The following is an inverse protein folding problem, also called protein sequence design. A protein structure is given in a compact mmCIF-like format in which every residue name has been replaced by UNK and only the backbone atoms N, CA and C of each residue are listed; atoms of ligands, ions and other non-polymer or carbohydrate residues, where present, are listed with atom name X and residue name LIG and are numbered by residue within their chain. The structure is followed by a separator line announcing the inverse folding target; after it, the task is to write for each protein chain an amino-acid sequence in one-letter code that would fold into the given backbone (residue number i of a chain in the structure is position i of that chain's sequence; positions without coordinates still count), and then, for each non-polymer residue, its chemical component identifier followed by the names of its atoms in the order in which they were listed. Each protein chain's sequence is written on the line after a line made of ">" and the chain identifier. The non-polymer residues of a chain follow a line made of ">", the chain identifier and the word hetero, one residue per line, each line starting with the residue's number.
data_IF_531686808797
#
_entry.id   IF_531686808797
#
_cell.length_a   1.000
_cell.length_b   1.000
_cell.length_c   1.000
_cell.angle_alpha   90.00
_cell.angle_beta   90.00
_cell.angle_gamma   90.00
#
_symmetry.space_group_name_H-M   'P 1'
#
loop_
_entity.id
_entity.type
_entity.pdbx_description
1 polymer ?
#
# COMPACT_ATOMS: atom_id res chain seq x y z
N UNK A 1 3.40 62.57 -41.22
CA UNK A 1 4.01 61.70 -39.43
C UNK A 1 2.65 60.49 -39.40
N UNK A 2 3.04 59.53 -39.76
CA UNK A 2 2.38 58.10 -39.23
C UNK A 2 3.30 56.92 -38.61
N UNK A 3 3.44 57.03 -37.18
CA UNK A 3 3.96 56.54 -36.30
C UNK A 3 3.64 55.12 -36.38
N UNK A 4 5.09 54.43 -36.68
CA UNK A 4 5.19 52.90 -36.70
C UNK A 4 5.31 52.39 -35.33
N UNK A 5 4.34 51.94 -34.44
CA UNK A 5 4.77 51.37 -32.96
C UNK A 5 4.65 50.12 -33.02
N UNK A 6 6.27 49.36 -32.75
CA UNK A 6 6.96 48.08 -33.08
C UNK A 6 6.15 47.90 -31.09
N UNK A 7 5.17 46.65 -31.57
CA UNK A 7 4.97 45.70 -30.28
C UNK A 7 6.04 44.78 -29.90
N UNK A 8 6.37 45.26 -29.17
CA UNK A 8 7.48 44.08 -28.41
C UNK A 8 6.37 43.20 -27.36
N UNK A 9 6.47 41.65 -28.34
CA UNK A 9 5.90 40.82 -27.42
C UNK A 9 7.00 39.70 -26.47
N UNK A 10 6.67 40.51 -25.43
CA UNK A 10 7.72 39.40 -24.07
C UNK A 10 7.12 38.26 -24.02
N UNK A 11 7.80 37.43 -24.26
CA UNK A 11 7.95 35.78 -24.15
C UNK A 11 7.92 35.41 -22.83
N UNK A 12 7.47 35.18 -21.68
CA UNK A 12 7.60 34.80 -20.29
C UNK A 12 7.59 33.07 -20.49
N UNK A 13 8.98 32.70 -20.67
CA UNK A 13 8.87 31.71 -20.77
C UNK A 13 9.13 31.19 -19.28
N UNK A 14 7.56 30.81 -18.73
CA UNK A 14 7.09 30.28 -16.65
C UNK A 14 8.15 28.77 -17.13
N UNK A 15 9.24 28.83 -16.68
CA UNK A 15 10.12 27.47 -16.69
C UNK A 15 10.00 27.05 -14.73
N UNK A 16 8.63 26.15 -15.23
CA UNK A 16 8.33 25.42 -13.79
C UNK A 16 9.81 24.50 -13.51
N UNK A 17 10.61 24.82 -12.52
CA UNK A 17 11.42 24.28 -11.62
C UNK A 17 10.69 23.29 -11.08
N UNK A 18 10.77 22.24 -11.39
CA UNK A 18 10.69 21.16 -10.66
C UNK A 18 11.32 20.74 -9.41
N UNK A 19 11.32 21.38 -8.54
CA UNK A 19 12.15 21.13 -7.48
C UNK A 19 12.20 19.68 -7.11
N UNK A 20 13.31 18.97 -7.37
CA UNK A 20 13.05 17.46 -6.77
C UNK A 20 12.95 17.85 -5.69
N UNK A 21 12.29 17.42 -4.55
CA UNK A 21 12.55 17.63 -3.03
C UNK A 21 12.97 16.25 -2.61
N UNK A 22 14.15 15.65 -2.52
CA UNK A 22 14.71 14.24 -2.38
C UNK A 22 14.34 14.08 -0.65
N UNK A 23 13.40 13.33 -0.64
CA UNK A 23 12.75 12.69 0.47
C UNK A 23 13.54 12.20 1.47
N UNK A 24 15.02 11.96 1.36
CA UNK A 24 16.06 11.14 2.02
C UNK A 24 15.33 10.06 3.37
N UNK A 25 15.02 9.07 2.08
CA UNK A 25 14.41 8.01 2.09
C UNK A 25 15.55 6.87 3.20
N UNK A 26 14.68 6.16 4.14
CA UNK A 26 15.81 5.22 4.84
C UNK A 26 16.74 5.34 3.50
N UNK A 27 16.32 4.02 2.44
CA UNK A 27 17.25 3.79 1.47
C UNK A 27 18.40 4.85 1.02
N UNK A 28 18.25 6.35 1.14
CA UNK A 28 18.73 7.22 0.33
C UNK A 28 20.42 7.26 1.44
N UNK A 29 20.16 6.80 2.89
CA UNK A 29 20.88 7.05 3.72
C UNK A 29 21.90 5.64 4.04
N UNK A 30 22.42 5.62 2.62
CA UNK A 30 23.49 4.37 2.75
C UNK A 30 24.86 4.41 3.89
N UNK A 31 25.24 5.42 3.94
CA UNK A 31 26.33 5.86 5.46
C UNK A 31 25.84 5.30 6.59
N UNK A 32 24.33 5.12 7.47
CA UNK A 32 24.08 5.15 8.16
C UNK A 32 23.83 3.53 8.45
N UNK A 33 23.64 2.69 7.41
CA UNK A 33 23.79 1.49 7.67
C UNK A 33 24.65 0.24 7.03
N UNK A 34 25.43 0.80 5.83
CA UNK A 34 26.41 0.04 5.34
C UNK A 34 27.51 -0.63 6.67
N UNK A 35 27.79 0.23 7.28
CA UNK A 35 28.28 -0.53 8.53
C UNK A 35 27.83 -1.84 9.04
N UNK A 36 26.51 -1.87 8.96
CA UNK A 36 25.68 -2.96 9.58
C UNK A 36 25.64 -4.46 8.69
N UNK A 37 25.90 -3.89 7.03
CA UNK A 37 25.89 -4.97 6.31
C UNK A 37 27.42 -5.49 6.02
N UNK A 38 28.54 -4.90 6.47
CA UNK A 38 29.68 -5.38 5.86
C UNK A 38 29.89 -6.90 6.24
N UNK A 39 31.20 -7.34 5.81
CA UNK A 39 31.11 -9.05 6.19
C UNK A 39 30.11 -10.14 6.57
N UNK A 40 28.62 -9.35 6.28
CA UNK A 40 27.46 -9.98 6.28
C UNK A 40 27.16 -10.74 5.33
N UNK A 41 26.31 -11.91 5.43
CA UNK A 41 25.81 -12.85 4.47
C UNK A 41 24.06 -11.86 4.41
N UNK A 42 23.61 -10.78 3.70
CA UNK A 42 23.06 -10.36 3.33
C UNK A 42 21.51 -10.81 2.53
N UNK A 43 20.76 -10.95 2.79
CA UNK A 43 19.56 -11.48 2.40
C UNK A 43 18.58 -9.95 2.81
N UNK A 44 17.89 -9.65 1.34
CA UNK A 44 16.76 -8.50 0.87
C UNK A 44 15.50 -9.43 0.90
N UNK A 45 14.50 -7.98 1.41
CA UNK A 45 13.13 -8.21 1.01
C UNK A 45 12.53 -6.72 0.55
N UNK A 46 12.67 -7.38 -0.84
CA UNK A 46 12.52 -5.76 -2.06
C UNK A 46 11.47 -5.71 -2.91
N UNK A 47 11.10 -4.93 -4.02
CA UNK A 47 10.41 -4.78 -5.05
C UNK A 47 11.00 -4.01 -5.94
N UNK A 48 10.18 -3.48 -7.05
CA UNK A 48 10.60 -2.78 -8.20
C UNK A 48 10.41 -0.95 -7.43
N UNK A 49 10.08 -0.57 -6.99
CA UNK A 49 9.82 0.41 -5.96
C UNK A 49 11.68 0.74 -5.15
N UNK A 50 12.32 -0.68 -4.65
CA UNK A 50 13.46 0.07 -3.92
C UNK A 50 14.60 0.61 -5.13
N UNK A 51 14.56 1.45 -4.72
CA UNK A 51 15.83 2.43 -5.21
C UNK A 51 16.01 3.51 -5.23
N UNK A 52 17.50 4.03 -5.49
CA UNK A 52 17.90 5.26 -5.22
C UNK A 52 17.98 5.57 -6.68
N UNK A 53 17.64 6.93 -6.78
CA UNK A 53 17.15 7.09 -7.85
C UNK A 53 16.68 6.21 -9.32
N UNK A 54 17.81 6.09 -10.55
CA UNK A 54 16.93 4.74 -10.88
C UNK A 54 17.67 3.50 -10.62
N UNK A 55 18.91 3.57 -9.72
CA UNK A 55 19.29 2.29 -9.72
C UNK A 55 18.77 1.21 -8.49
N UNK A 56 18.51 0.07 -8.42
CA UNK A 56 17.83 -1.17 -7.99
C UNK A 56 18.87 -0.85 -6.81
N UNK A 57 18.32 -1.34 -5.23
CA UNK A 57 18.76 -1.27 -4.16
C UNK A 57 19.96 -2.63 -4.32
N UNK A 58 20.04 -3.55 -4.81
CA UNK A 58 20.47 -4.68 -5.12
C UNK A 58 22.09 -4.43 -5.76
N UNK A 59 21.57 -3.51 -7.53
CA UNK A 59 22.78 -3.30 -7.47
C UNK A 59 23.96 -2.02 -7.22
N UNK A 60 23.11 -1.46 -6.33
CA UNK A 60 23.67 -0.21 -5.11
C UNK A 60 25.05 -1.08 -4.16
N UNK A 61 23.94 -2.35 -3.63
CA UNK A 61 24.84 -3.30 -2.38
C UNK A 61 26.14 -4.18 -3.16
N UNK A 62 25.44 -4.69 -3.95
CA UNK A 62 26.52 -5.62 -4.96
C UNK A 62 27.77 -4.40 -5.51
N UNK A 63 27.70 -3.54 -6.01
CA UNK A 63 28.74 -2.17 -6.52
C UNK A 63 29.40 -1.79 -4.89
N UNK A 64 28.79 -1.93 -3.74
CA UNK A 64 29.23 -1.33 -2.43
C UNK A 64 30.30 -2.66 -2.19
N UNK A 65 30.23 -3.81 -2.58
CA UNK A 65 30.72 -4.95 -2.39
C UNK A 65 30.40 -6.04 -0.77
N UNK A 66 28.90 -5.64 -0.92
CA UNK A 66 28.16 -6.16 0.25
C UNK A 66 27.61 -7.61 -0.60
N UNK A 67 27.82 -8.80 -0.08
CA UNK A 67 27.73 -10.02 -0.56
C UNK A 67 25.71 -10.52 -0.09
N UNK A 68 25.00 -10.32 -1.16
CA UNK A 68 23.29 -10.63 -1.39
C UNK A 68 23.61 -11.46 -1.78
N UNK A 69 22.77 -12.50 -0.70
CA UNK A 69 22.80 -13.99 -1.21
C UNK A 69 21.49 -14.33 -1.55
N UNK A 70 20.23 -13.71 -1.31
CA UNK A 70 19.19 -13.71 -1.36
C UNK A 70 18.03 -13.00 -1.50
N UNK A 71 17.24 -12.66 -2.15
CA UNK A 71 16.38 -12.13 -2.56
C UNK A 71 14.86 -12.62 -2.50
N UNK A 72 13.81 -11.99 -1.54
CA UNK A 72 12.43 -11.96 -1.44
C UNK A 72 11.76 -11.00 -1.59
N UNK A 73 10.48 -11.62 -2.60
CA UNK A 73 9.82 -10.56 -3.18
C UNK A 73 8.06 -10.60 -2.84
N UNK A 74 7.54 -9.69 -2.66
CA UNK A 74 6.04 -9.78 -2.12
C UNK A 74 5.26 -10.14 -3.49
N UNK A 75 3.79 -9.75 -3.11
CA UNK A 75 3.32 -9.68 -3.76
C UNK A 75 3.53 -8.82 -5.47
N UNK A 76 3.04 -8.65 -6.30
CA UNK A 76 3.99 -8.28 -7.54
C UNK A 76 5.00 -8.72 -8.24
N UNK A 77 5.55 -9.44 -7.60
CA UNK A 77 7.36 -9.78 -8.03
C UNK A 77 8.09 -9.06 -7.78
N UNK A 78 9.48 -9.07 -8.07
CA UNK A 78 10.70 -8.44 -7.94
C UNK A 78 10.81 -7.52 -8.57
N UNK A 79 10.10 -7.15 -9.76
CA UNK A 79 9.68 -6.60 -11.45
C UNK A 79 8.58 -5.67 -11.14
N UNK A 80 7.40 -6.18 -10.27
CA UNK A 80 6.66 -5.03 -9.86
C UNK A 80 5.84 -5.83 -11.49
N UNK A 81 5.46 -6.71 -12.23
CA UNK A 81 5.47 -7.12 -12.91
C UNK A 81 4.19 -8.29 -13.44
N UNK A 82 3.32 -8.59 -12.00
CA UNK A 82 2.45 -9.25 -12.07
C UNK A 82 1.28 -9.09 -11.66
N UNK A 83 0.10 -9.66 -11.90
CA UNK A 83 -1.12 -9.17 -11.06
C UNK A 83 -1.69 -8.92 -9.39
N UNK A 84 -2.25 -8.49 -9.04
CA UNK A 84 -2.73 -9.44 -7.84
C UNK A 84 -3.10 -10.35 -7.86
N UNK A 85 -3.27 -10.93 -7.00
CA UNK A 85 -3.78 -12.60 -7.04
C UNK A 85 -2.85 -14.00 -8.00
N UNK A 86 -2.03 -12.75 -8.67
CA UNK A 86 -0.73 -13.60 -9.44
C UNK A 86 0.06 -14.69 -8.60
N UNK A 87 0.20 -15.71 -9.33
CA UNK A 87 1.41 -16.72 -8.28
C UNK A 87 2.59 -16.46 -8.90
N UNK A 88 3.71 -16.00 -8.52
CA UNK A 88 4.75 -15.47 -9.23
C UNK A 88 6.22 -16.48 -8.37
N UNK A 89 6.46 -17.35 -9.54
CA UNK A 89 8.03 -18.13 -9.13
C UNK A 89 8.96 -17.75 -9.22
N UNK A 90 9.97 -18.37 -8.19
CA UNK A 90 11.04 -18.66 -8.28
C UNK A 90 12.19 -18.18 -8.92
N UNK A 91 13.22 -18.10 -9.22
CA UNK A 91 13.78 -16.91 -10.03
C UNK A 91 15.38 -16.96 -9.29
N UNK A 92 16.19 -16.13 -10.60
CA UNK A 92 17.23 -15.68 -9.91
C UNK A 92 17.28 -14.13 -10.79
N UNK A 93 18.31 -13.85 -9.75
CA UNK A 93 18.54 -12.19 -10.28
C UNK A 93 20.20 -12.35 -10.65
N UNK A 94 20.53 -12.05 -12.18
CA UNK A 94 21.99 -11.91 -12.48
C UNK A 94 22.51 -13.52 -12.48
N UNK A 95 21.84 -14.30 -12.85
CA UNK A 95 21.71 -15.74 -12.72
C UNK A 95 22.52 -16.48 -11.61
N UNK A 96 22.58 -15.77 -10.51
CA UNK A 96 23.16 -16.47 -8.86
C UNK A 96 22.46 -16.29 -7.63
N UNK A 97 21.90 -15.31 -7.72
CA UNK A 97 21.36 -14.85 -6.55
C UNK A 97 20.03 -15.58 -6.81
N UNK A 98 19.62 -16.23 -5.50
CA UNK A 98 17.87 -16.53 -5.60
C UNK A 98 16.81 -15.58 -5.25
N UNK A 99 15.70 -15.46 -6.15
CA UNK A 99 15.00 -14.34 -6.12
C UNK A 99 13.69 -15.83 -5.43
N UNK A 100 13.14 -15.44 -3.94
CA UNK A 100 11.61 -16.23 -3.57
C UNK A 100 10.70 -15.21 -3.46
N UNK A 101 9.11 -16.33 -4.41
CA UNK A 101 8.37 -15.18 -3.73
C UNK A 101 7.78 -15.69 -2.44
N UNK A 102 6.87 -14.25 -1.84
CA UNK A 102 6.64 -14.49 -0.52
C UNK A 102 5.07 -14.02 -0.95
N UNK A 103 4.54 -14.64 -1.80
CA UNK A 103 3.00 -15.02 -2.43
C UNK A 103 2.83 -16.20 -2.80
N UNK A 104 1.34 -16.42 -2.77
CA UNK A 104 0.94 -17.34 -2.54
C UNK A 104 0.90 -18.63 -1.47
N UNK A 105 1.92 -19.68 -2.04
CA UNK A 105 1.72 -21.01 -1.18
C UNK A 105 2.56 -20.31 0.23
N UNK A 106 3.84 -19.87 -0.64
CA UNK A 106 5.12 -19.45 0.56
C UNK A 106 4.72 -18.05 0.74
N UNK A 107 4.39 -17.82 2.38
CA UNK A 107 3.88 -15.60 2.61
C UNK A 107 5.03 -15.86 3.21
N UNK A 108 6.45 -16.55 3.94
CA UNK A 108 6.59 -16.60 4.94
C UNK A 108 8.14 -16.92 4.54
N UNK A 109 9.31 -16.44 4.58
CA UNK A 109 10.86 -17.18 4.50
C UNK A 109 10.66 -18.41 5.01
N UNK A 110 11.61 -19.42 4.43
CA UNK A 110 11.58 -21.10 5.25
C UNK A 110 12.78 -20.67 6.03
N UNK A 111 12.73 -21.67 7.07
CA UNK A 111 14.03 -21.59 7.76
C UNK A 111 15.53 -22.06 6.77
N UNK A 112 15.18 -22.85 5.90
CA UNK A 112 16.17 -23.08 4.41
C UNK A 112 16.97 -21.55 3.94
N UNK A 113 15.61 -20.98 3.74
CA UNK A 113 16.02 -19.55 3.11
C UNK A 113 16.77 -18.96 3.90
N UNK A 114 16.66 -18.67 5.32
CA UNK A 114 17.19 -18.26 6.42
C UNK A 114 18.86 -18.95 6.87
N UNK A 115 18.87 -19.92 6.52
CA UNK A 115 20.39 -20.39 6.57
C UNK A 115 21.38 -19.85 6.29
N UNK A 116 22.40 -19.38 6.88
CA UNK A 116 23.36 -18.82 6.75
C UNK A 116 22.85 -17.20 6.31
N UNK A 117 21.63 -16.70 6.68
CA UNK A 117 21.56 -15.12 6.19
C UNK A 117 21.77 -14.62 7.88
N UNK A 118 22.95 -13.92 7.52
CA UNK A 118 23.06 -12.54 9.55
C UNK A 118 22.20 -11.55 9.25
N UNK A 119 21.69 -10.81 8.29
CA UNK A 119 21.02 -9.94 8.13
C UNK A 119 19.34 -9.76 7.09
N UNK A 120 18.57 -9.67 7.21
CA UNK A 120 17.51 -9.21 6.25
C UNK A 120 17.64 -7.77 6.26
N UNK A 121 17.57 -7.18 4.95
CA UNK A 121 17.20 -5.80 4.88
C UNK A 121 15.81 -5.85 4.15
N UNK A 122 14.72 -5.15 4.52
CA UNK A 122 13.65 -4.58 4.19
C UNK A 122 13.08 -3.29 3.66
N UNK A 123 13.09 -3.08 2.85
CA UNK A 123 12.62 -2.01 1.64
C UNK A 123 11.82 -2.25 0.51
N UNK A 124 10.50 -1.68 1.26
CA UNK A 124 8.87 -2.51 0.59
C UNK A 124 8.45 -0.42 0.50
N UNK A 125 7.81 -0.02 -0.23
CA UNK A 125 6.85 0.97 -0.24
C UNK A 125 5.65 0.99 -0.53
N UNK A 126 4.82 0.76 1.31
CA UNK A 126 3.61 0.52 1.57
C UNK A 126 2.53 2.07 1.08
N UNK A 127 1.36 1.73 1.54
CA UNK A 127 0.74 2.38 0.79
C UNK A 127 -0.30 2.99 1.91
N UNK A 128 -0.19 2.69 3.53
CA UNK A 128 -0.91 2.97 4.50
C UNK A 128 -1.97 2.85 4.60
N UNK A 129 -2.66 1.21 4.03
CA UNK A 129 -3.72 0.77 4.16
C UNK A 129 -3.47 -0.30 4.68
N UNK A 130 -4.55 -0.86 5.47
CA UNK A 130 -4.58 -2.31 6.26
C UNK A 130 -4.90 -3.74 5.40
N UNK A 131 -5.13 -3.64 4.38
CA UNK A 131 -5.62 -4.34 3.54
C UNK A 131 -3.98 -4.17 2.47
N UNK A 132 -3.77 -3.50 2.04
CA UNK A 132 -2.40 -3.71 1.51
C UNK A 132 -1.59 -4.62 1.85
N UNK A 133 -1.05 -6.16 1.40
CA UNK A 133 -0.50 -7.11 1.86
C UNK A 133 1.06 -7.27 2.13
N UNK A 134 1.58 -5.74 1.54
CA UNK A 134 3.03 -5.75 2.30
C UNK A 134 2.86 -5.67 3.52
N UNK A 135 2.24 -5.28 4.71
CA UNK A 135 1.86 -5.37 6.02
C UNK A 135 2.37 -6.56 6.46
N UNK A 136 1.64 -7.50 5.51
CA UNK A 136 1.46 -8.84 5.81
C UNK A 136 2.93 -9.80 6.03
N UNK A 137 3.31 -9.50 4.40
CA UNK A 137 4.82 -9.78 4.44
C UNK A 137 5.71 -9.33 5.53
N UNK A 138 5.49 -7.78 5.73
CA UNK A 138 6.65 -7.31 7.10
C UNK A 138 6.12 -8.41 8.59
N UNK A 139 5.41 -8.22 8.46
CA UNK A 139 4.55 -9.49 9.46
C UNK A 139 5.66 -11.18 9.38
N UNK A 140 5.07 -11.11 8.70
CA UNK A 140 5.56 -12.74 8.41
C UNK A 140 7.33 -12.57 8.33
N UNK A 141 8.02 -11.82 7.71
CA UNK A 141 9.04 -12.11 7.67
C UNK A 141 9.78 -11.60 9.40
N UNK A 142 8.95 -10.56 9.70
CA UNK A 142 9.81 -10.09 11.36
C UNK A 142 9.52 -11.80 12.05
N UNK A 143 8.63 -12.57 11.81
CA UNK A 143 8.17 -14.09 12.45
C UNK A 143 9.24 -14.53 12.64
N UNK A 144 9.58 -14.58 10.87
CA UNK A 144 10.98 -16.01 10.32
C UNK A 144 11.98 -15.52 11.02
N UNK A 145 12.40 -14.02 11.44
CA UNK A 145 13.47 -13.35 11.80
C UNK A 145 12.92 -13.70 13.64
N UNK A 146 12.28 -13.59 13.99
CA UNK A 146 12.22 -13.83 15.39
C UNK A 146 12.32 -15.34 15.78
N UNK A 147 12.29 -16.36 14.64
CA UNK A 147 11.75 -17.78 15.50
C UNK A 147 13.16 -18.19 14.73
N UNK A 148 14.45 -17.47 13.63
CA UNK A 148 15.33 -18.20 13.63
C UNK A 148 16.55 -16.80 14.06
N UNK A 149 16.31 -16.12 14.68
CA UNK A 149 17.63 -15.52 15.35
C UNK A 149 18.24 -13.97 14.37
N UNK A 150 17.74 -13.95 12.98
CA UNK A 150 18.42 -13.18 11.91
C UNK A 150 18.10 -11.62 12.41
N UNK A 151 18.62 -10.62 12.09
CA UNK A 151 18.84 -9.30 12.41
C UNK A 151 17.48 -8.92 11.02
N UNK A 152 16.69 -8.24 11.65
CA UNK A 152 15.86 -7.43 10.27
C UNK A 152 16.41 -5.76 10.50
N UNK A 153 16.87 -5.26 9.24
CA UNK A 153 17.04 -4.10 8.84
C UNK A 153 15.96 -3.40 8.11
N UNK A 154 14.82 -2.27 8.81
CA UNK A 154 14.06 -1.87 7.63
C UNK A 154 14.35 -0.48 7.09
N UNK A 155 14.29 -0.49 6.30
CA UNK A 155 14.60 1.10 5.62
C UNK A 155 13.33 1.44 5.63
N UNK A 156 12.79 2.44 6.47
CA UNK A 156 11.53 3.25 6.27
C UNK A 156 11.28 4.22 5.41
N UNK A 157 10.03 4.08 5.22
CA UNK A 157 9.28 4.96 3.92
C UNK A 157 7.80 5.38 4.12
N UNK A 158 7.73 6.52 3.29
CA UNK A 158 6.63 7.64 3.59
C UNK A 158 5.36 7.00 3.17
N UNK A 159 4.27 7.25 4.14
CA UNK A 159 3.11 6.79 4.08
C UNK A 159 2.39 7.80 4.15
N UNK A 160 1.08 8.12 3.29
CA UNK A 160 0.76 8.95 2.52
C UNK A 160 -0.73 9.65 3.32
N UNK A 161 -0.77 8.77 4.58
CA UNK A 161 -2.01 9.17 5.30
C UNK A 161 -1.94 9.51 6.67
N UNK A 162 -0.18 9.64 6.81
CA UNK A 162 0.41 9.80 8.44
C UNK A 162 -0.53 10.75 9.28
N UNK A 163 -1.65 11.54 8.61
CA UNK A 163 -1.81 12.74 9.38
C UNK A 163 -2.97 12.45 10.13
N UNK A 164 -4.24 11.18 9.92
CA UNK A 164 -4.98 11.01 10.10
C UNK A 164 -5.51 9.23 10.48
N UNK A 165 -6.11 8.89 11.04
CA UNK A 165 -6.75 7.60 11.68
C UNK A 165 -8.52 7.19 10.90
N UNK A 166 -8.47 6.01 10.38
CA UNK A 166 -9.96 5.81 10.34
C UNK A 166 -10.40 4.93 10.02
N UNK A 167 -11.11 4.46 9.70
CA UNK A 167 -12.22 3.14 9.26
C UNK A 167 -12.40 2.28 10.59
N UNK A 168 -13.53 1.31 10.82
CA UNK A 168 -13.05 -0.21 11.64
C UNK A 168 -11.83 -0.66 11.80
N UNK A 169 -12.08 -0.61 13.45
CA UNK A 169 -10.18 -1.69 14.01
C UNK A 169 -10.90 -3.32 13.39
N UNK A 170 -9.80 -3.95 12.83
CA UNK A 170 -9.88 -5.08 12.82
C UNK A 170 -10.59 -6.06 13.71
N UNK A 171 -11.52 -6.76 13.97
CA UNK A 171 -11.59 -7.92 14.99
C UNK A 171 -11.08 -9.29 14.19
N UNK A 172 -10.73 -9.78 15.75
CA UNK A 172 -9.34 -11.31 15.10
C UNK A 172 -10.13 -12.20 13.96
N UNK A 173 -11.45 -12.43 14.52
CA UNK A 173 -12.16 -13.51 13.73
C UNK A 173 -11.91 -12.86 11.85
N UNK A 174 -11.83 -11.37 11.70
CA UNK A 174 -11.80 -11.05 10.25
C UNK A 174 -10.15 -11.51 9.67
N UNK A 175 -9.60 -11.77 11.00
CA UNK A 175 -7.77 -11.87 10.55
C UNK A 175 -7.72 -12.96 8.87
N UNK A 176 -6.92 -12.00 8.16
CA UNK A 176 -6.33 -12.76 7.01
C UNK A 176 -5.08 -12.18 6.63
N UNK A 177 -4.84 -12.44 5.57
CA UNK A 177 -3.65 -12.17 4.76
C UNK A 177 -3.33 -10.39 4.37
N UNK A 178 -5.18 -10.11 4.13
CA UNK A 178 -5.62 -8.42 3.83
C UNK A 178 -5.91 -7.58 5.23
N UNK A 179 -5.17 -8.40 6.13
CA UNK A 179 -5.45 -7.63 7.89
C UNK A 179 -4.88 -8.54 8.69
N UNK A 180 -4.02 -8.47 9.23
CA UNK A 180 -3.51 -9.55 10.33
C UNK A 180 -3.90 -8.94 11.48
N UNK A 181 -3.64 -7.43 12.15
CA UNK A 181 -3.41 -6.98 13.37
C UNK A 181 -5.06 -6.22 13.88
N UNK A 182 -4.91 -6.27 14.86
CA UNK A 182 -6.45 -5.21 15.28
C UNK A 182 -5.93 -3.75 14.88
N UNK A 183 -5.85 -3.40 13.97
CA UNK A 183 -5.01 -1.84 13.42
C UNK A 183 -6.83 -0.91 12.69
N UNK A 184 -6.96 -0.09 12.51
CA UNK A 184 -8.06 0.41 11.56
C UNK A 184 -7.69 0.35 9.99
N UNK A 185 -8.40 0.43 9.49
CA UNK A 185 -8.35 0.64 7.51
C UNK A 185 -7.37 1.83 7.20
N UNK A 186 -7.16 2.67 7.98
CA UNK A 186 -6.06 3.84 7.74
C UNK A 186 -5.40 4.35 9.33
N UNK A 187 -4.47 3.30 9.55
CA UNK A 187 -3.67 3.16 10.43
C UNK A 187 -2.83 4.48 10.56
N UNK A 188 -2.38 5.42 9.76
CA UNK A 188 -1.71 6.54 10.17
C UNK A 188 -0.34 6.30 10.70
N UNK A 189 0.80 5.34 10.05
CA UNK A 189 1.53 4.80 10.72
C UNK A 189 3.15 4.73 9.65
N UNK A 190 3.99 4.83 9.36
CA UNK A 190 4.73 4.49 8.67
C UNK A 190 4.87 2.84 8.92
N UNK A 191 5.23 2.56 7.88
CA UNK A 191 5.74 0.66 8.16
C UNK A 191 7.26 0.11 8.54
N UNK A 192 7.77 1.24 9.03
CA UNK A 192 8.81 1.33 10.09
C UNK A 192 8.26 1.32 11.76
N UNK A 193 7.47 2.36 11.99
CA UNK A 193 6.89 2.72 13.20
C UNK A 193 5.77 0.95 13.18
N UNK A 194 5.29 0.97 12.02
CA UNK A 194 4.65 -0.10 12.04
C UNK A 194 4.93 -1.47 12.93
N UNK A 195 6.39 -1.69 12.16
CA UNK A 195 6.88 -2.73 12.46
C UNK A 195 7.09 -2.84 13.77
N UNK A 196 7.74 -1.67 14.72
CA UNK A 196 7.97 -1.70 15.91
C UNK A 196 6.72 -1.63 16.88
N UNK A 197 5.23 -1.12 16.16
CA UNK A 197 4.00 -1.76 16.63
C UNK A 197 4.07 -3.49 16.91
N UNK A 198 3.90 -3.71 15.44
CA UNK A 198 4.47 -5.63 15.79
C UNK A 198 4.93 -6.09 17.10
N UNK A 199 6.32 -5.69 17.08
CA UNK A 199 7.18 -6.15 17.77
C UNK A 199 6.61 -5.85 19.69
N UNK A 200 6.12 -4.79 19.66
CA UNK A 200 6.34 -4.12 20.49
C UNK A 200 4.67 -4.15 21.39
N UNK A 201 3.63 -4.52 20.69
CA UNK A 201 2.37 -4.98 21.05
C UNK A 201 2.33 -7.15 21.08
N UNK A 202 3.30 -7.66 20.63
CA UNK A 202 3.73 -8.95 20.81
C UNK A 202 2.76 -9.90 20.39
N UNK A 203 2.85 -9.10 18.73
CA UNK A 203 1.62 -9.61 17.81
C UNK A 203 2.09 -10.78 16.99
N UNK A 204 3.90 -11.41 17.14
CA UNK A 204 4.29 -12.31 16.20
C UNK A 204 4.13 -13.49 16.91
N UNK A 205 3.93 -15.03 16.78
CA UNK A 205 3.44 -15.99 17.43
C UNK A 205 4.61 -16.44 18.53
N UNK A 206 3.91 -16.72 19.64
CA UNK A 206 4.12 -17.00 21.17
C UNK A 206 5.17 -15.50 21.30
N UNK A 207 4.61 -14.37 21.20
CA UNK A 207 5.33 -13.23 21.38
C UNK A 207 6.20 -13.04 21.56
N UNK A 208 7.04 -13.72 20.67
CA UNK A 208 8.62 -13.89 20.05
C UNK A 208 8.46 -12.04 19.56
N UNK A 209 9.62 -11.87 19.84
CA UNK A 209 10.49 -10.08 19.28
C UNK A 209 11.43 -10.67 18.12
N UNK A 210 11.25 -10.03 16.99
CA UNK A 210 12.34 -9.93 16.04
C UNK A 210 13.77 -8.72 16.42
N UNK A 211 14.66 -9.12 16.35
CA UNK A 211 15.76 -8.03 16.34
C UNK A 211 15.88 -7.13 15.16
N UNK A 212 15.13 -6.16 15.60
CA UNK A 212 14.41 -5.28 14.67
C UNK A 212 15.30 -3.75 14.67
N UNK A 213 15.73 -3.09 13.88
CA UNK A 213 16.78 -2.10 13.72
C UNK A 213 15.46 -1.21 12.11
N UNK A 214 15.57 0.20 12.33
CA UNK A 214 15.04 1.23 11.81
C UNK A 214 16.14 2.40 11.32
N UNK A 215 16.23 2.51 10.14
CA UNK A 215 16.54 3.50 9.41
C UNK A 215 15.52 4.49 9.07
N UNK A 216 15.54 5.81 9.80
CA UNK A 216 14.50 6.41 9.93
C UNK A 216 14.86 7.27 8.22
N UNK A 217 14.05 7.48 7.98
CA UNK A 217 13.22 8.62 6.62
C UNK A 217 14.13 9.94 7.58
N UNK A 218 14.96 11.34 7.01
CA UNK A 218 15.55 12.17 7.34
C UNK A 218 14.44 13.20 7.14
N UNK A 219 14.13 14.15 7.76
CA UNK A 219 13.39 15.71 8.02
C UNK A 219 12.05 15.35 8.03
N UNK A 220 11.33 13.42 7.97
CA UNK A 220 10.16 13.72 7.53
C UNK A 220 9.53 14.19 9.00
N UNK A 221 8.08 14.84 8.52
CA UNK A 221 7.17 15.26 9.15
C UNK A 221 5.67 14.74 8.95
N UNK A 222 5.01 14.10 9.69
CA UNK A 222 3.67 13.33 9.44
C UNK A 222 2.81 14.37 8.44
N UNK A 223 3.12 15.34 8.67
CA UNK A 223 1.95 16.74 8.51
C UNK A 223 2.19 16.75 6.96
N UNK A 224 3.44 16.15 6.02
CA UNK A 224 3.95 16.36 4.93
C UNK A 224 3.24 15.48 3.74
N UNK A 225 2.93 16.49 2.95
CA UNK A 225 2.15 15.56 1.46
C UNK A 225 3.36 14.92 0.85
N UNK A 226 2.89 13.50 0.29
CA UNK A 226 4.14 12.72 -0.05
C UNK A 226 3.66 12.79 -1.18
N UNK A 227 4.90 11.60 -2.69
CA UNK A 227 4.55 11.55 -3.17
C UNK A 227 5.35 10.83 -3.71
N UNK A 228 4.89 9.61 -4.86
CA UNK A 228 5.55 8.34 -5.48
C UNK A 228 6.03 8.56 -6.20
N UNK A 229 7.22 8.23 -6.06
CA UNK A 229 8.50 8.68 -7.79
C UNK A 229 7.77 7.50 -8.56
N UNK A 230 7.52 6.13 -8.15
CA UNK A 230 7.89 4.45 -8.49
C UNK A 230 6.07 4.64 -8.31
N UNK A 231 4.95 3.80 -9.01
CA UNK A 231 4.13 3.46 -8.37
C UNK A 231 4.12 1.96 -7.59
N UNK A 232 3.14 1.77 -6.39
CA UNK A 232 3.52 0.19 -5.66
C UNK A 232 2.94 -0.41 -6.26
N UNK A 233 2.00 -0.59 -6.88
CA UNK A 233 1.49 -1.69 -7.88
C UNK A 233 0.98 -0.91 -9.09
N UNK A 234 0.30 -2.16 -9.76
CA UNK A 234 -0.28 -1.94 -11.27
C UNK A 234 -1.29 -1.09 -11.50
N UNK A 235 -2.09 -1.28 -10.31
CA UNK A 235 -3.31 -0.66 -10.02
C UNK A 235 -3.94 0.10 -9.62
N UNK A 236 -2.13 0.93 -8.80
CA UNK A 236 -2.27 2.20 -8.36
C UNK A 236 -1.50 3.08 -8.66
N UNK A 237 -1.51 3.39 -10.32
CA UNK A 237 -0.45 4.13 -11.22
C UNK A 237 -0.16 5.70 -10.95
N UNK A 238 -1.48 6.27 -10.09
CA UNK A 238 -1.34 8.12 -9.64
C UNK A 238 -1.38 8.14 -8.05
N UNK A 239 -0.94 9.13 -8.03
CA UNK A 239 -1.25 9.64 -6.83
C UNK A 239 -2.87 9.52 -6.45
N UNK A 240 -3.72 10.23 -6.86
CA UNK A 240 -5.21 9.61 -7.12
C UNK A 240 -5.59 8.75 -6.84
N UNK A 241 -5.10 7.47 -7.94
CA UNK A 241 -5.53 6.17 -7.35
C UNK A 241 -5.17 5.54 -5.99
N UNK A 242 -3.70 6.51 -5.30
CA UNK A 242 -3.50 5.92 -3.84
C UNK A 242 -4.56 6.76 -3.15
N UNK A 243 -4.61 8.08 -3.04
CA UNK A 243 -5.51 8.62 -1.72
C UNK A 243 -7.00 8.33 -2.05
N UNK A 244 -7.31 7.76 -2.98
CA UNK A 244 -8.76 6.99 -3.22
C UNK A 244 -8.66 5.78 -3.35
N UNK A 245 -7.72 4.68 -2.84
CA UNK A 245 -7.70 3.63 -2.52
C UNK A 245 -8.06 3.21 -1.10
N UNK A 246 -7.97 3.75 -0.26
CA UNK A 246 -8.85 3.10 0.70
C UNK A 246 -10.53 3.01 0.72
N UNK A 247 -11.06 4.28 0.62
CA UNK A 247 -12.46 4.03 -0.06
C UNK A 247 -12.93 3.28 -1.07
N UNK A 248 -12.21 3.01 -1.95
CA UNK A 248 -12.73 2.60 -3.26
C UNK A 248 -12.11 0.85 -3.12
N UNK A 249 -10.95 0.47 -2.48
CA UNK A 249 -10.70 -0.90 -2.15
C UNK A 249 -11.68 -1.97 -1.76
N UNK A 250 -12.84 -1.36 -0.57
CA UNK A 250 -13.72 -1.95 0.28
C UNK A 250 -14.64 -2.21 -1.50
N UNK A 251 -15.10 -1.51 -2.72
CA UNK A 251 -15.47 -2.49 -3.30
C UNK A 251 -15.15 -3.66 -3.94
N UNK A 252 -13.74 -4.10 -3.82
CA UNK A 252 -13.53 -5.48 -4.45
C UNK A 252 -14.15 -6.47 -3.18
N UNK A 253 -15.10 -5.86 -2.29
CA UNK A 253 -15.56 -6.90 -1.44
C UNK A 253 -16.75 -6.67 -2.12
N UNK A 254 -17.45 -6.21 -2.97
CA UNK A 254 -18.77 -5.75 -3.94
C UNK A 254 -18.56 -6.24 -5.68
N UNK A 255 -19.97 -6.05 -5.46
CA UNK A 255 -19.83 -6.52 -7.09
C UNK A 255 -19.97 -5.06 -8.29
N UNK A 256 -19.65 -4.16 -7.43
CA UNK A 256 -19.33 -2.91 -8.23
C UNK A 256 -17.57 -2.86 -8.93
N UNK A 257 -17.43 -2.96 -9.98
CA UNK A 257 -16.27 -2.22 -10.42
C UNK A 257 -15.61 -0.89 -9.94
N UNK A 258 -14.33 -1.36 -9.80
CA UNK A 258 -13.53 0.52 -9.63
C UNK A 258 -12.68 0.18 -10.44
N UNK A 259 -12.89 0.15 -11.50
CA UNK A 259 -11.94 0.96 -12.85
C UNK A 259 -10.89 -0.49 -13.49
N UNK A 260 -10.57 -1.01 -12.61
CA UNK A 260 -9.31 -2.26 -13.56
C UNK A 260 -10.09 -2.61 -14.71
N UNK A 261 -8.83 -2.61 -15.26
CA UNK A 261 -8.94 -3.24 -16.89
C UNK A 261 -9.01 -2.19 -17.22
N UNK A 262 -8.75 -0.58 -16.97
CA UNK A 262 -8.88 0.12 -17.67
C UNK A 262 -7.55 1.23 -17.41
N UNK A 263 -7.29 2.30 -17.82
CA UNK A 263 -6.29 3.37 -17.84
C UNK A 263 -6.25 4.13 -16.24
N UNK A 264 -7.08 3.95 -15.85
CA UNK A 264 -7.59 4.79 -14.30
C UNK A 264 -7.75 3.76 -13.29
N UNK A 265 -7.64 2.52 -13.29
CA UNK A 265 -7.70 1.90 -11.38
C UNK A 265 -7.89 2.36 -10.41
N UNK A 266 -9.01 2.34 -9.45
CA UNK A 266 -9.20 2.90 -8.32
C UNK A 266 -9.16 4.43 -8.46
N UNK A 267 -9.62 4.94 -9.77
CA UNK A 267 -9.91 6.32 -9.94
C UNK A 267 -11.17 6.47 -10.39
N UNK A 268 -12.16 5.51 -10.57
CA UNK A 268 -13.63 4.87 -10.43
C UNK A 268 -14.43 4.49 -9.82
N UNK A 269 -15.49 4.02 -9.85
CA UNK A 269 -16.14 2.82 -9.78
C UNK A 269 -18.00 3.07 -10.56
N UNK A 270 -18.49 2.00 -10.71
CA UNK A 270 -19.55 1.49 -11.43
C UNK A 270 -19.88 0.18 -11.69
N UNK A 271 -21.07 -0.22 -12.71
CA UNK A 271 -21.67 -1.47 -12.95
C UNK A 271 -22.17 -1.18 -13.96
N UNK A 272 -22.73 -2.29 -14.73
CA UNK A 272 -23.25 -2.38 -15.86
C UNK A 272 -24.98 -2.09 -15.48
N UNK A 273 -25.59 -2.31 -14.91
CA UNK A 273 -26.82 -2.30 -13.65
C UNK A 273 -27.00 -0.52 -13.26
N UNK A 274 -25.84 0.25 -12.87
CA UNK A 274 -26.13 1.15 -12.68
C UNK A 274 -26.66 2.25 -13.80
N UNK A 275 -27.34 3.58 -13.12
CA UNK A 275 -27.68 4.55 -14.18
C UNK A 275 -27.14 5.79 -14.28
N UNK A 276 -26.02 5.98 -14.40
CA UNK A 276 -24.92 7.48 -13.98
C UNK A 276 -24.55 7.61 -15.82
N UNK A 277 -24.24 9.13 -15.82
CA UNK A 277 -23.51 9.79 -16.96
C UNK A 277 -22.71 9.33 -17.27
N UNK A 278 -21.90 8.82 -16.45
CA UNK A 278 -20.01 8.39 -16.81
C UNK A 278 -20.62 7.23 -17.38
N UNK A 279 -19.47 7.04 -18.04
CA UNK A 279 -18.99 4.72 -18.32
C UNK A 279 -17.68 4.85 -18.50
N UNK A 280 -17.73 3.32 -18.40
CA UNK A 280 -15.87 3.22 -18.81
C UNK A 280 -16.36 1.69 -19.00
N UNK A 281 -15.05 0.98 -19.91
CA UNK A 281 -15.32 -0.16 -20.36
C UNK A 281 -14.06 -1.07 -20.07
N UNK A 282 -13.88 -2.07 -18.87
CA UNK A 282 -12.74 -2.74 -18.29
C UNK A 282 -12.38 -3.94 -19.38
N UNK A 283 -11.02 -3.66 -20.27
CA UNK A 283 -10.23 -4.86 -20.46
C UNK A 283 -9.26 -5.50 -20.11
N UNK A 284 -9.09 -6.62 -20.38
CA UNK A 284 -7.64 -7.55 -19.93
C UNK A 284 -6.45 -6.41 -20.10
N UNK A 285 -5.72 -5.93 -19.01
CA UNK A 285 -4.53 -5.62 -19.24
C UNK A 285 -3.29 -6.07 -18.44
N UNK A 286 -2.49 -5.32 -18.08
CA UNK A 286 -1.10 -5.60 -17.74
C UNK A 286 -1.18 -5.66 -15.74
N UNK A 287 -2.57 -4.53 -15.41
CA UNK A 287 -3.06 -4.22 -14.01
C UNK A 287 -4.06 -5.75 -14.01
N UNK A 288 -4.53 -6.74 -14.84
CA UNK A 288 -5.48 -6.81 -14.49
C UNK A 288 -6.16 -7.88 -16.12
N UNK A 289 -6.05 -9.15 -15.92
CA UNK A 289 -6.19 -10.15 -16.84
C UNK A 289 -7.55 -10.54 -16.78
N UNK A 290 -8.33 -10.61 -15.79
CA UNK A 290 -9.92 -10.86 -15.18
C UNK A 290 -10.41 -9.62 -15.05
N UNK A 291 -10.70 -8.51 -15.86
CA UNK A 291 -11.38 -7.43 -14.48
C UNK A 291 -12.81 -7.68 -14.14
N UNK A 292 -13.55 -7.27 -13.35
CA UNK A 292 -14.79 -7.05 -12.65
C UNK A 292 -15.28 -6.43 -14.37
N UNK A 293 -16.68 -7.27 -14.93
CA UNK A 293 -17.12 -6.59 -15.99
C UNK A 293 -16.13 -7.01 -16.93
N UNK A 294 -15.49 -7.77 -17.36
CA UNK A 294 -14.81 -8.05 -18.51
C UNK A 294 -15.21 -7.39 -19.78
N UNK A 295 -15.06 -6.76 -20.50
CA UNK A 295 -15.75 -6.53 -22.09
C UNK A 295 -17.11 -5.91 -21.93
N UNK A 296 -17.67 -5.44 -20.66
CA UNK A 296 -18.64 -4.53 -20.29
C UNK A 296 -18.80 -3.47 -20.27
N UNK A 297 -19.77 -2.40 -20.61
CA UNK A 297 -20.00 -1.22 -20.50
C UNK A 297 -20.30 -1.40 -18.70
N UNK A 298 -19.40 -0.10 -18.17
CA UNK A 298 -19.78 0.41 -16.83
C UNK A 298 -20.73 1.57 -16.50
N UNK A 299 -22.01 1.82 -15.95
CA UNK A 299 -22.02 2.93 -15.57
C UNK A 299 -21.56 3.54 -14.39
N UNK A 300 -21.21 5.15 -14.11
CA UNK A 300 -20.81 5.54 -12.41
C UNK A 300 -19.92 6.42 -12.35
N UNK A 301 -19.56 6.52 -11.41
CA UNK A 301 -18.61 7.85 -11.21
C UNK A 301 -17.24 7.88 -11.33
N UNK A 302 -17.19 8.98 -11.88
CA UNK A 302 -15.69 9.75 -12.45
C UNK A 302 -14.64 10.55 -11.31
N UNK A 303 -14.04 9.68 -10.55
CA UNK A 303 -12.90 10.65 -9.64
C UNK A 303 -11.66 10.99 -9.96
N UNK A 304 -11.26 10.72 -11.35
CA UNK A 304 -10.15 11.09 -11.97
C UNK A 304 -9.82 12.75 -11.39
N UNK A 305 -11.05 13.91 -11.07
CA UNK A 305 -10.80 15.07 -11.25
C UNK A 305 -10.91 15.87 -10.42
N UNK A 306 -11.58 14.65 -9.05
CA UNK A 306 -11.69 15.53 -7.54
C UNK A 306 -10.18 15.75 -6.80
N UNK A 307 -9.35 16.27 -7.38
CA UNK A 307 -8.32 16.35 -6.40
C UNK A 307 -8.79 17.52 -5.06
N UNK A 308 -9.72 18.45 -5.22
CA UNK A 308 -10.03 19.03 -4.25
C UNK A 308 -10.89 18.22 -3.35
N UNK A 309 -11.08 17.06 -2.97
CA UNK A 309 -11.95 16.27 -1.79
C UNK A 309 -10.98 16.35 -0.37
N UNK A 310 -11.21 17.15 0.66
CA UNK A 310 -10.55 16.15 2.09
C UNK A 310 -10.76 14.89 2.06
N UNK A 311 -9.12 14.53 1.46
CA UNK A 311 -8.97 12.65 1.42
C UNK A 311 -8.65 12.74 2.99
N UNK A 312 -8.73 13.49 4.03
CA UNK A 312 -8.30 13.32 5.09
C UNK A 312 -9.29 12.53 6.43
N UNK A 313 -10.62 11.47 5.10
CA UNK A 313 -11.05 10.20 5.81
C UNK A 313 -11.86 9.26 4.72
N UNK A 314 -11.83 8.08 5.27
CA UNK A 314 -12.75 7.15 4.57
C UNK A 314 -13.71 7.44 4.04
N UNK A 315 -13.90 7.61 2.37
CA UNK A 315 -15.01 8.46 1.66
C UNK A 315 -16.10 7.30 1.67
N UNK A 316 -17.21 7.03 2.73
CA UNK A 316 -18.72 5.97 2.61
C UNK A 316 -19.63 6.58 1.58
N UNK A 317 -19.49 7.53 1.36
CA UNK A 317 -20.74 8.05 0.72
C UNK A 317 -20.76 7.31 -0.93
N UNK A 318 -19.19 6.78 -1.65
CA UNK A 318 -18.75 5.89 -2.38
C UNK A 318 -19.65 4.72 -2.56
N UNK A 319 -19.56 3.59 -0.91
CA UNK A 319 -20.20 2.82 -1.05
C UNK A 319 -21.42 2.92 -1.11
N UNK A 320 -21.91 3.82 0.08
CA UNK A 320 -23.45 3.68 0.10
C UNK A 320 -23.92 4.13 -0.88
N UNK A 321 -23.61 5.49 -1.60
CA UNK A 321 -24.39 5.62 -2.86
C UNK A 321 -24.48 4.56 -3.82
N UNK A 322 -23.41 3.46 -4.18
CA UNK A 322 -23.50 2.42 -4.64
C UNK A 322 -24.28 1.38 -4.69
N UNK A 323 -24.45 1.15 -3.19
CA UNK A 323 -25.31 0.33 -2.95
C UNK A 323 -26.89 0.85 -2.99
N UNK A 324 -27.07 2.30 -2.47
CA UNK A 324 -28.62 2.63 -3.03
C UNK A 324 -29.34 2.72 -4.08
N UNK A 325 -28.12 3.32 -5.08
CA UNK A 325 -28.39 3.21 -6.42
C UNK A 325 -28.33 1.88 -7.56
N UNK A 326 -28.31 0.80 -6.55
CA UNK A 326 -27.87 -0.95 -6.95
C UNK A 326 -29.66 -1.15 -7.00
N UNK A 327 -29.83 -1.68 -8.07
CA UNK A 327 -31.53 -2.46 -8.50
C UNK A 327 -31.47 -3.87 -6.51
N UNK A 328 -32.80 -4.02 -6.86
CA UNK A 328 -32.74 -4.97 -5.49
C UNK A 328 -32.17 -6.69 -5.38
N UNK A 329 -32.07 -6.83 -7.05
CA UNK A 329 -31.58 -8.09 -7.15
C UNK A 329 -29.98 -8.23 -6.46
N UNK A 330 -29.85 -7.26 -7.70
CA UNK A 330 -28.10 -6.59 -7.00
C UNK A 330 -27.91 -6.91 -5.59
N UNK A 331 -28.49 -5.90 -4.71
CA UNK A 331 -28.66 -5.38 -3.28
C UNK A 331 -28.57 -6.92 -2.81
N UNK A 332 -29.13 -7.92 -3.18
CA UNK A 332 -29.03 -9.19 -2.23
C UNK A 332 -27.74 -9.76 -2.21
N UNK A 333 -27.07 -9.40 -3.51
CA UNK A 333 -25.73 -9.85 -3.77
C UNK A 333 -24.08 -8.86 -3.66
N UNK A 334 -25.29 -7.90 -3.05
CA UNK A 334 -23.84 -6.22 -3.47
C UNK A 334 -22.64 -6.61 -2.65
N UNK A 335 -22.75 -7.20 -0.96
CA UNK A 335 -21.60 -8.16 -0.79
C UNK A 335 -21.26 -9.17 -0.94
N UNK A 336 -20.05 -9.45 -0.80
CA UNK A 336 -19.08 -10.67 -1.39
C UNK A 336 -18.96 -11.31 0.14
N UNK A 337 -17.95 -12.32 -0.03
CA UNK A 337 -17.58 -12.90 1.53
C UNK A 337 -16.09 -11.78 2.15
N UNK A 338 -15.74 -11.19 1.33
CA UNK A 338 -14.59 -10.55 1.03
C UNK A 338 -14.01 -9.44 1.71
N UNK A 339 -15.41 -8.77 1.73
CA UNK A 339 -15.91 -7.50 2.05
C UNK A 339 -15.78 -7.32 3.92
N UNK A 340 -16.08 -8.27 4.38
CA UNK A 340 -15.75 -8.10 5.27
C UNK A 340 -14.40 -8.40 6.15
N UNK A 341 -13.67 -8.87 5.33
CA UNK A 341 -11.87 -9.35 5.98
C UNK A 341 -11.24 -7.91 5.48
N UNK A 342 -11.78 -7.28 4.35
CA UNK A 342 -11.65 -5.69 3.89
C UNK A 342 -11.71 -4.71 5.04
N UNK A 343 -12.73 -4.53 5.48
CA UNK A 343 -13.77 -3.89 6.58
C UNK A 343 -13.16 -4.02 7.92
N UNK A 344 -12.93 -5.43 8.28
CA UNK A 344 -12.02 -6.10 9.45
C UNK A 344 -13.09 -5.94 10.48
N UNK A 345 -14.39 -6.02 10.40
CA UNK A 345 -15.94 -6.57 10.84
C UNK A 345 -16.86 -6.76 9.64
N UNK A 346 -18.06 -7.55 10.45
CA UNK A 346 -19.53 -7.76 9.83
C UNK A 346 -19.84 -6.12 9.83
N UNK A 347 -19.87 -5.41 10.79
CA UNK A 347 -20.54 -4.06 11.34
C UNK A 347 -21.01 -3.27 10.07
N UNK A 348 -19.82 -2.48 9.50
CA UNK A 348 -20.11 -2.20 8.47
C UNK A 348 -21.10 -2.57 7.30
N UNK A 349 -21.05 -3.87 6.91
CA UNK A 349 -21.97 -4.25 5.85
C UNK A 349 -23.28 -3.97 6.38
N UNK A 350 -23.75 -4.61 7.68
CA UNK A 350 -24.81 -4.57 8.29
C UNK A 350 -25.99 -3.29 8.72
N UNK A 351 -24.48 -2.19 8.81
CA UNK A 351 -24.86 -0.84 8.71
C UNK A 351 -25.51 -0.33 7.70
N UNK A 352 -24.90 -0.26 7.06
CA UNK A 352 -25.24 -0.22 5.42
C UNK A 352 -26.04 -0.63 5.07
N UNK A 353 -26.69 -1.89 5.27
CA UNK A 353 -27.84 -2.59 4.56
C UNK A 353 -29.20 -2.25 5.43
N UNK A 354 -28.49 -1.92 6.68
CA UNK A 354 -29.69 -0.89 8.06
C UNK A 354 -30.24 0.42 7.31
N UNK A 355 -29.59 1.21 6.39
CA UNK A 355 -29.53 2.30 5.73
C UNK A 355 -29.03 3.49 7.34
N UNK A 356 -28.48 3.02 7.65
CA UNK A 356 -27.61 3.88 9.45
C UNK A 356 -27.11 5.08 8.02
N UNK A 357 -27.05 6.26 8.99
CA UNK A 357 -26.60 7.50 8.33
C UNK A 357 -24.82 7.34 8.28
N UNK A 358 -24.07 8.03 7.65
CA UNK A 358 -22.18 8.08 7.64
C UNK A 358 -22.14 8.14 9.27
N UNK A 359 -22.43 9.25 9.89
CA UNK A 359 -22.30 9.58 11.18
C UNK A 359 -22.46 8.62 12.16
N UNK A 360 -24.35 7.67 12.14
CA UNK A 360 -23.77 6.50 12.73
C UNK A 360 -22.69 5.24 12.61
N UNK A 361 -22.26 5.17 11.53
CA UNK A 361 -21.53 4.00 10.84
C UNK A 361 -20.18 4.73 11.75
N UNK A 362 -20.04 5.80 11.27
CA UNK A 362 -18.44 6.59 12.05
C UNK A 362 -18.16 6.09 13.85
N UNK A 363 -19.39 6.41 14.35
CA UNK A 363 -19.55 6.41 16.12
C UNK A 363 -19.32 5.18 16.18
N UNK A 364 -19.41 4.10 15.21
CA UNK A 364 -19.50 2.80 15.83
C UNK A 364 -17.81 2.33 16.17
N UNK A 365 -16.66 2.93 15.48
CA UNK A 365 -15.62 2.54 15.65
C UNK A 365 -14.75 3.69 16.59
N UNK A 366 -15.43 5.26 16.59
CA UNK A 366 -14.42 5.63 17.56
C UNK A 366 -13.95 5.60 18.61
N UNK A 367 -14.36 4.40 19.60
CA UNK A 367 -13.79 4.25 20.42
C UNK A 367 -12.72 3.12 20.11
N UNK A 368 -12.92 2.67 18.74
CA UNK A 368 -11.65 1.64 18.55
C UNK A 368 -10.64 2.57 18.33
N UNK A 369 -11.05 3.28 17.45
CA UNK A 369 -9.70 4.37 17.31
C UNK A 369 -9.23 5.24 18.07
N UNK A 370 -9.77 5.48 19.28
CA UNK A 370 -9.30 6.28 20.71
C UNK A 370 -8.23 5.42 21.13
N UNK A 371 -8.41 3.90 20.83
CA UNK A 371 -7.98 2.90 22.03
C UNK A 371 -6.59 2.82 21.34
N UNK A 372 -6.87 2.61 19.96
CA UNK A 372 -5.50 2.27 18.65
C UNK A 372 -4.84 3.91 18.90
N UNK A 373 -5.51 5.16 18.94
CA UNK A 373 -4.15 6.31 18.97
C UNK A 373 -3.29 6.55 20.33
N UNK A 374 -3.87 5.42 21.43
CA UNK A 374 -3.26 5.43 22.64
C UNK A 374 -2.23 4.55 22.42
N UNK A 375 -2.12 3.22 21.75
CA UNK A 375 -1.55 2.11 21.79
C UNK A 375 -0.45 2.92 20.74
N UNK A 376 -0.61 3.52 19.58
CA UNK A 376 0.11 3.75 18.59
C UNK A 376 0.96 4.59 18.66
N UNK A 377 0.64 5.61 19.83
CA UNK A 377 1.70 6.66 19.93
C UNK A 377 3.71 6.03 20.67
N UNK A 378 3.41 5.06 21.34
CA UNK A 378 4.40 4.24 21.98
C UNK A 378 5.39 3.94 20.75
N UNK A 379 4.88 4.22 19.66
CA UNK A 379 5.55 3.23 18.39
C UNK A 379 5.78 4.81 17.37
N UNK A 380 5.55 5.66 17.03
CA UNK A 380 5.78 6.57 16.20
C UNK A 380 6.92 7.23 16.37
N UNK A 381 7.95 7.56 15.48
CA UNK A 381 9.22 7.84 14.83
C UNK A 381 9.74 9.40 14.57
N UNK A 382 8.44 9.89 14.09
CA UNK A 382 8.37 11.17 13.70
C UNK A 382 7.36 12.22 14.33
N UNK A 383 7.54 13.14 14.34
CA UNK A 383 6.43 14.07 14.43
C UNK A 383 5.69 14.68 13.66
#
# INVERSE_FOLDING_TARGET
>A
MKSTKSILILLIINSFHYLSFSQNLGIENISTYRTLLDNKNVGLVVNHASRIDNTHLVDTLLALGINVSIIFSPEHGFSGSFNAGEYVKDTYYRDSIPIISLYGELKKPSVDHLKNIDILLFDIQDVGVRFYTYLSTLHYVMEACAEQGVNLLLLDRPNPYTDYVDGPVLESEYSSFVGLHPVPIIYGMTIGEYALMINGEGWLKNKQKCNLSIIKIKSYSRSKTMYFKFPPSPNLPTMNSILLYPSLCLFEGTVISVGRGTDFPFEVYGAPFLNYPFSFYPNPNFGSKKPKYNQEVCYGVDLRRNIDNDYKKLNLDFLIHAYNASPLDYKKIFFNNFFNKLAGNNKLQLQIINNLSEDSIRESWVNGIESFLLVRKKYLLYD
#
